data_IF_047788101247
#
_entry.id   IF_047788101247
#
_cell.length_a   1.000
_cell.length_b   1.000
_cell.length_c   1.000
_cell.angle_alpha   90.00
_cell.angle_beta   90.00
_cell.angle_gamma   90.00
#
_symmetry.space_group_name_H-M   'P 1'
#
loop_
_entity.id
_entity.type
_entity.pdbx_description
1 polymer ?
#
# COMPACT_ATOMS: atom_id res chain seq x y z
N UNK A 1 7.88 -10.73 9.55
CA UNK A 1 8.25 -8.85 10.27
C UNK A 1 9.74 -9.00 9.93
N UNK A 2 10.40 -9.24 10.96
CA UNK A 2 11.94 -8.99 10.79
C UNK A 2 12.98 -9.23 9.41
N UNK A 3 12.14 -10.15 8.54
CA UNK A 3 12.87 -10.53 6.98
C UNK A 3 12.31 -9.06 6.58
N UNK A 4 11.41 -8.73 6.50
CA UNK A 4 11.08 -7.32 6.13
C UNK A 4 11.71 -6.17 6.14
N UNK A 5 11.80 -5.83 7.49
CA UNK A 5 13.03 -4.83 7.91
C UNK A 5 14.44 -5.04 7.21
N UNK A 6 14.83 -6.33 7.47
CA UNK A 6 15.82 -6.54 6.94
C UNK A 6 16.47 -6.00 5.11
N UNK A 7 15.39 -6.69 4.03
CA UNK A 7 15.26 -6.14 2.93
C UNK A 7 14.68 -4.70 2.78
N UNK A 8 14.42 -4.04 3.73
CA UNK A 8 13.83 -2.76 3.73
C UNK A 8 15.56 -1.90 4.24
N UNK A 9 15.60 -2.48 5.16
CA UNK A 9 17.54 -1.22 5.32
C UNK A 9 17.85 -1.70 4.21
N UNK A 10 18.16 -2.79 3.74
CA UNK A 10 19.48 -2.64 2.84
C UNK A 10 18.72 -2.12 1.09
N UNK A 11 18.03 -2.18 0.98
CA UNK A 11 17.47 -1.39 -0.16
C UNK A 11 17.45 0.36 -0.05
N UNK A 12 17.30 0.82 1.39
CA UNK A 12 17.37 1.66 1.63
C UNK A 12 18.69 2.66 1.76
N UNK A 13 19.74 1.71 1.52
CA UNK A 13 20.91 2.12 1.33
C UNK A 13 20.87 2.46 -0.01
N UNK A 14 20.61 2.25 -0.96
CA UNK A 14 20.65 1.94 -2.79
C UNK A 14 20.03 2.96 -3.29
N UNK A 15 18.42 3.24 -3.27
CA UNK A 15 17.93 3.90 -3.47
C UNK A 15 16.34 4.91 -2.68
N UNK A 16 17.08 4.59 -1.21
CA UNK A 16 16.20 5.84 -0.28
C UNK A 16 14.58 5.62 -0.38
N UNK A 17 14.24 4.85 0.32
CA UNK A 17 12.92 4.15 0.62
C UNK A 17 11.81 5.17 1.74
N UNK A 18 12.52 5.05 2.90
CA UNK A 18 12.23 5.95 3.96
C UNK A 18 12.93 6.68 4.49
N UNK A 19 12.83 7.54 5.73
CA UNK A 19 13.39 8.60 6.05
C UNK A 19 14.72 8.11 7.31
N UNK A 20 13.80 7.01 8.00
CA UNK A 20 15.19 6.24 8.78
C UNK A 20 16.26 5.53 8.00
N UNK A 21 17.29 5.64 8.39
CA UNK A 21 18.74 4.35 8.15
C UNK A 21 18.89 3.59 8.99
N UNK A 22 18.28 2.99 10.24
CA UNK A 22 18.57 2.32 10.95
C UNK A 22 17.34 1.49 10.78
N UNK A 23 17.42 -0.28 11.87
CA UNK A 23 16.44 -0.93 12.18
C UNK A 23 15.26 -0.10 13.09
N UNK A 24 15.94 0.07 13.56
CA UNK A 24 14.95 0.87 15.00
C UNK A 24 13.64 2.05 14.27
N UNK A 25 13.94 2.61 13.99
CA UNK A 25 13.83 3.82 13.12
C UNK A 25 12.43 3.13 11.82
N UNK A 26 13.04 2.33 11.13
CA UNK A 26 11.97 1.74 10.27
C UNK A 26 11.24 0.75 11.06
N UNK A 27 11.51 -0.29 11.83
CA UNK A 27 10.46 -1.21 12.81
C UNK A 27 9.05 0.42 13.65
N UNK A 28 10.11 1.39 13.78
CA UNK A 28 8.30 2.49 14.15
C UNK A 28 7.98 3.19 12.86
N UNK A 29 8.38 3.04 11.62
CA UNK A 29 7.48 3.45 10.65
C UNK A 29 6.64 1.91 10.05
N UNK A 30 7.01 0.86 10.38
CA UNK A 30 6.16 -0.15 10.20
C UNK A 30 4.95 -0.07 11.04
N UNK A 31 5.72 -0.01 12.53
CA UNK A 31 4.04 -0.22 13.15
C UNK A 31 3.59 0.76 13.19
N UNK A 32 3.74 2.10 12.92
CA UNK A 32 2.98 3.70 13.01
C UNK A 32 1.67 3.16 11.54
N UNK A 33 2.90 2.89 10.45
CA UNK A 33 1.86 2.08 9.13
C UNK A 33 0.41 1.38 9.40
N UNK A 34 1.29 0.25 10.56
CA UNK A 34 -0.57 -0.70 10.88
C UNK A 34 -1.35 0.05 11.70
N UNK A 35 -1.27 1.28 12.49
CA UNK A 35 -2.20 1.58 12.60
C UNK A 35 -3.61 1.56 12.30
N UNK A 36 -3.71 2.15 11.46
CA UNK A 36 -4.96 2.13 10.89
C UNK A 36 -5.93 1.38 10.31
N UNK A 37 -5.09 0.00 9.99
CA UNK A 37 -5.35 -1.58 9.42
C UNK A 37 -6.24 -1.75 10.64
N UNK A 38 -4.82 -1.87 11.48
CA UNK A 38 -5.84 -2.60 13.22
C UNK A 38 -6.66 -1.69 13.82
N UNK A 39 -6.88 -0.18 13.67
CA UNK A 39 -8.09 0.05 13.93
C UNK A 39 -9.48 0.38 13.42
N UNK A 40 -9.63 0.22 12.07
CA UNK A 40 -10.46 0.37 11.06
C UNK A 40 -10.88 -0.89 10.39
N UNK A 41 -9.72 -2.38 10.87
CA UNK A 41 -10.03 -3.49 10.01
C UNK A 41 -10.39 -3.30 8.59
N UNK A 42 -9.99 -3.18 7.82
CA UNK A 42 -10.41 -2.24 5.93
C UNK A 42 -10.41 -4.53 5.62
N UNK A 43 -11.53 -4.00 4.33
CA UNK A 43 -12.35 -5.09 3.79
C UNK A 43 -11.42 -5.31 2.59
N UNK A 44 -10.88 -6.08 1.87
CA UNK A 44 -10.19 -6.49 0.75
C UNK A 44 -11.46 -6.52 -0.20
N UNK A 45 -11.05 -6.56 -1.17
CA UNK A 45 -9.61 -6.24 -2.57
C UNK A 45 -9.27 -4.72 -1.52
N UNK A 46 -7.91 -4.49 -1.33
CA UNK A 46 -7.29 -3.14 -0.83
C UNK A 46 -6.21 -2.75 -2.31
N UNK A 47 -6.53 -1.20 -2.32
CA UNK A 47 -5.33 -0.51 -3.26
C UNK A 47 -4.38 0.42 -2.31
N UNK A 48 -3.43 0.08 -2.33
CA UNK A 48 -2.02 0.84 -1.77
C UNK A 48 -1.99 1.89 -3.28
N UNK A 49 -2.12 3.58 -2.77
CA UNK A 49 -1.51 4.23 -4.02
C UNK A 49 -0.19 4.58 -3.10
N UNK A 50 0.53 4.75 -4.01
CA UNK A 50 2.15 5.43 -4.23
C UNK A 50 2.82 4.23 -3.11
N UNK A 51 2.47 3.13 -3.26
CA UNK A 51 2.94 2.04 -1.91
C UNK A 51 4.56 2.29 -1.83
N UNK A 52 5.12 2.58 -2.82
CA UNK A 52 6.85 3.02 -2.35
C UNK A 52 7.62 2.32 -1.71
N UNK A 53 7.53 1.96 -0.52
CA UNK A 53 8.43 1.26 0.53
C UNK A 53 7.45 -0.29 1.25
N UNK A 54 6.44 0.13 0.59
CA UNK A 54 5.38 -1.05 0.91
C UNK A 54 4.72 -0.52 2.37
N UNK A 55 4.40 0.40 2.42
CA UNK A 55 3.94 0.65 4.25
C UNK A 55 2.26 1.31 3.71
N UNK A 56 1.07 1.15 4.16
CA UNK A 56 1.18 -0.40 4.82
C UNK A 56 1.04 -1.79 4.31
N UNK A 57 0.91 -1.77 2.54
CA UNK A 57 0.40 -2.48 2.15
C UNK A 57 1.09 -3.98 2.36
N UNK A 58 2.30 -4.12 2.68
CA UNK A 58 3.50 -5.41 2.52
C UNK A 58 3.08 -5.83 4.16
N UNK A 59 3.35 -4.97 5.24
CA UNK A 59 2.54 -5.19 6.83
C UNK A 59 1.75 -5.77 6.83
N UNK A 60 0.35 -5.39 6.06
CA UNK A 60 -0.67 -6.00 6.17
C UNK A 60 -0.48 -6.97 5.97
N UNK A 61 -0.10 -7.72 3.85
CA UNK A 61 0.47 -8.71 3.67
C UNK A 61 0.86 -9.74 4.48
N UNK A 62 1.82 -9.31 5.41
CA UNK A 62 2.41 -10.29 6.78
C UNK A 62 1.80 -10.74 7.29
N UNK A 63 0.93 -9.69 7.75
CA UNK A 63 0.23 -10.06 9.06
C UNK A 63 -1.24 -11.09 8.89
N UNK A 64 -2.04 -10.89 7.56
CA UNK A 64 -3.34 -11.47 6.54
C UNK A 64 -2.29 -11.80 5.24
N UNK A 65 -1.81 -13.08 5.36
CA UNK A 65 -1.35 -13.78 4.08
C UNK A 65 -2.55 -13.77 3.07
N UNK A 66 -3.38 -13.82 3.45
CA UNK A 66 -4.97 -14.01 2.18
C UNK A 66 -5.40 -12.64 1.75
N UNK A 67 -4.83 -11.91 2.60
CA UNK A 67 -5.34 -10.10 1.59
C UNK A 67 -5.10 -9.85 0.80
N UNK A 68 -6.10 -9.68 -0.53
CA UNK A 68 -6.19 -9.46 -1.48
C UNK A 68 -5.67 -7.83 -1.30
N UNK A 69 -4.42 -7.54 -1.68
CA UNK A 69 -3.82 -6.27 -2.05
C UNK A 69 -2.93 -6.24 -3.15
N UNK A 70 -3.03 -4.57 -4.10
CA UNK A 70 -2.56 -4.20 -5.02
C UNK A 70 -1.47 -2.80 -4.72
N UNK A 71 -0.34 -2.94 -4.70
CA UNK A 71 0.26 -2.17 -5.03
C UNK A 71 0.58 -0.82 -6.00
N UNK A 72 0.23 0.13 -6.21
CA UNK A 72 0.27 1.08 -7.67
C UNK A 72 1.29 1.94 -7.39
N UNK A 73 2.73 2.14 -8.30
CA UNK A 73 3.41 2.47 -7.61
C UNK A 73 4.19 3.51 -9.19
N UNK A 74 4.48 4.72 -9.77
CA UNK A 74 4.72 4.63 -10.54
C UNK A 74 6.55 5.00 -11.03
N UNK A 75 7.35 4.46 -9.99
CA UNK A 75 8.87 4.68 -9.53
C UNK A 75 9.27 3.58 -10.10
N UNK A 76 9.68 2.52 -11.12
CA UNK A 76 10.42 1.57 -11.75
C UNK A 76 11.55 1.22 -10.76
N UNK A 77 12.18 1.61 -9.81
CA UNK A 77 13.48 1.45 -8.86
C UNK A 77 12.69 1.21 -7.68
N UNK A 78 11.16 1.77 -7.62
CA UNK A 78 10.38 1.17 -6.10
C UNK A 78 9.96 0.15 -6.18
N UNK A 79 9.13 0.01 -7.59
CA UNK A 79 8.37 -1.27 -8.02
C UNK A 79 9.14 -2.59 -8.41
N UNK A 80 10.29 -2.24 -8.38
CA UNK A 80 11.52 -2.84 -8.65
C UNK A 80 11.74 -3.72 -6.93
N UNK A 81 12.10 -3.06 -5.91
CA UNK A 81 12.05 -3.17 -4.44
C UNK A 81 10.84 -3.81 -3.97
N UNK A 82 9.29 -3.66 -4.48
CA UNK A 82 8.35 -4.25 -4.18
C UNK A 82 8.12 -5.35 -4.62
N UNK A 83 8.63 -5.84 -5.90
CA UNK A 83 8.66 -6.96 -6.61
C UNK A 83 9.45 -8.33 -5.86
N UNK A 84 10.56 -7.38 -5.39
CA UNK A 84 11.47 -8.29 -4.86
C UNK A 84 11.10 -8.59 -3.33
N UNK A 85 10.45 -8.00 -2.64
CA UNK A 85 10.06 -7.94 -1.00
C UNK A 85 9.22 -9.04 -1.33
N UNK A 86 7.82 -9.12 -2.22
CA UNK A 86 6.85 -9.89 -2.13
C UNK A 86 7.32 -11.35 -2.76
N UNK A 87 8.15 -11.23 -3.41
CA UNK A 87 8.76 -12.44 -3.43
C UNK A 87 8.99 -13.12 -2.36
N UNK A 88 10.46 -12.18 -2.04
CA UNK A 88 11.58 -12.78 -1.17
C UNK A 88 10.27 -13.36 0.56
N UNK A 89 9.32 -12.87 0.27
CA UNK A 89 8.61 -13.09 1.51
C UNK A 89 7.31 -13.86 1.08
N UNK A 90 7.29 -14.61 0.10
CA UNK A 90 6.74 -15.53 -0.58
C UNK A 90 4.47 -14.84 -0.12
N UNK A 91 4.36 -13.30 -0.55
CA UNK A 91 3.39 -12.60 -0.64
C UNK A 91 2.23 -13.07 -1.74
N UNK A 92 1.48 -14.21 -1.93
CA UNK A 92 0.79 -14.71 -3.06
C UNK A 92 0.00 -13.61 -3.29
N UNK A 93 -0.58 -12.81 -2.52
CA UNK A 93 -1.84 -12.41 -2.17
C UNK A 93 -1.58 -11.06 -2.92
N UNK A 94 -0.55 -10.53 -3.05
CA UNK A 94 0.19 -8.89 -3.48
C UNK A 94 0.60 -8.87 -5.05
N UNK A 95 -0.04 -8.28 -5.28
CA UNK A 95 0.23 -7.57 -6.67
C UNK A 95 1.04 -6.31 -6.80
N UNK A 96 1.90 -6.49 -7.72
CA UNK A 96 2.49 -4.73 -7.90
C UNK A 96 1.92 -4.34 -9.50
N UNK A 97 1.38 -3.19 -9.63
CA UNK A 97 0.93 -2.49 -10.70
C UNK A 97 2.13 -1.23 -11.41
N UNK A 98 2.77 -1.33 -11.81
CA UNK A 98 3.69 0.11 -12.20
C UNK A 98 3.08 0.98 -13.11
N UNK A 99 2.67 2.24 -12.40
CA UNK A 99 1.24 2.78 -12.94
C UNK A 99 1.80 4.32 -12.06
N UNK A 100 0.86 5.56 -12.53
CA UNK A 100 0.64 6.72 -11.99
C UNK A 100 -0.78 6.07 -11.89
N UNK A 101 -1.33 6.92 -10.32
CA UNK A 101 -2.46 6.80 -10.43
C UNK A 101 -2.99 8.42 -10.96
N UNK A 102 -4.88 7.96 -11.62
CA UNK A 102 -5.24 8.98 -12.22
C UNK A 102 -6.45 9.27 -12.04
N UNK A 103 -7.28 10.09 -11.53
CA UNK A 103 -8.70 10.26 -11.69
C UNK A 103 -9.12 10.34 -13.26
N UNK A 104 -8.79 10.26 -13.77
CA UNK A 104 -9.54 10.35 -15.16
C UNK A 104 -9.26 9.37 -16.19
N UNK A 105 -8.33 8.45 -16.04
CA UNK A 105 -8.21 7.50 -16.83
C UNK A 105 -6.69 6.60 -15.58
N UNK A 106 -7.34 6.20 -14.37
CA UNK A 106 -6.43 5.07 -14.07
C UNK A 106 -6.37 4.21 -14.74
N UNK A 107 -5.20 2.62 -14.05
CA UNK A 107 -4.54 1.85 -14.73
C UNK A 107 -5.80 0.92 -15.19
N UNK A 108 -5.55 0.37 -16.51
CA UNK A 108 -6.16 -0.65 -16.82
C UNK A 108 -6.60 -1.96 -15.43
N UNK A 109 -7.86 -1.79 -15.32
CA UNK A 109 -8.02 -3.11 -14.07
C UNK A 109 -8.09 -2.87 -12.77
N UNK A 110 -7.85 -1.09 -12.38
CA UNK A 110 -8.17 -0.76 -10.94
C UNK A 110 -9.35 -0.06 -10.54
N UNK A 111 -10.44 0.24 -11.61
CA UNK A 111 -11.58 1.18 -11.95
C UNK A 111 -12.73 -0.05 -11.36
N UNK A 112 -13.04 0.35 -10.27
CA UNK A 112 -14.24 -0.09 -9.44
C UNK A 112 -14.27 -1.49 -8.83
N UNK A 113 -12.86 -1.48 -8.25
CA UNK A 113 -12.41 -2.97 -7.93
C UNK A 113 -12.54 -3.20 -6.42
N UNK A 114 -12.50 -1.98 -5.51
CA UNK A 114 -11.68 -2.34 -4.33
C UNK A 114 -12.66 -1.67 -2.89
N UNK A 115 -12.30 -2.35 -2.03
CA UNK A 115 -13.15 -2.03 -1.15
C UNK A 115 -12.83 -0.84 0.09
N UNK A 116 -10.97 -0.92 -0.24
CA UNK A 116 -10.43 -0.24 0.68
C UNK A 116 -8.93 0.62 -0.78
N UNK A 117 -8.80 1.80 -0.38
CA UNK A 117 -7.87 2.73 -0.72
C UNK A 117 -6.78 3.06 0.64
N UNK A 118 -5.52 2.51 0.23
CA UNK A 118 -4.72 2.86 1.28
C UNK A 118 -3.35 4.15 0.60
N UNK A 119 -2.92 5.16 1.32
CA UNK A 119 -1.91 5.76 0.67
C UNK A 119 -1.56 6.52 1.67
N UNK A 120 -0.21 6.59 1.67
CA UNK A 120 0.33 7.43 2.91
C UNK A 120 1.98 7.90 1.98
N UNK A 121 1.77 9.72 2.37
CA UNK A 121 3.07 10.36 1.61
C UNK A 121 2.74 11.12 0.18
N UNK A 122 1.49 10.75 -0.16
CA UNK A 122 1.17 10.65 -1.72
C UNK A 122 1.10 12.44 -1.89
N UNK A 123 0.41 13.25 -1.66
CA UNK A 123 -0.44 14.45 -1.67
C UNK A 123 -1.17 15.08 -0.53
N UNK A 124 -2.02 16.07 -0.84
CA UNK A 124 -3.14 16.64 -0.36
C UNK A 124 -4.46 15.47 -0.29
N UNK A 125 -4.99 16.08 0.65
CA UNK A 125 -6.19 15.03 1.03
C UNK A 125 -6.92 15.21 -0.29
N UNK A 126 -7.79 16.05 -0.97
CA UNK A 126 -8.25 16.19 -2.10
C UNK A 126 -8.14 15.21 -3.14
N UNK A 127 -6.55 15.53 -3.30
CA UNK A 127 -5.65 14.70 -4.39
C UNK A 127 -6.46 13.75 -4.16
N UNK A 128 -5.65 13.37 -3.42
CA UNK A 128 -5.76 11.80 -3.04
C UNK A 128 -7.29 11.04 -2.92
N UNK A 129 -8.36 11.95 -2.69
CA UNK A 129 -9.53 11.33 -2.56
C UNK A 129 -10.24 11.43 -4.31
N UNK A 130 -9.64 12.35 -4.85
CA UNK A 130 -9.82 12.08 -6.52
C UNK A 130 -9.05 11.03 -7.28
N UNK A 131 -7.86 10.51 -6.89
CA UNK A 131 -7.70 9.53 -7.44
C UNK A 131 -8.01 8.20 -6.64
N UNK A 132 -8.34 8.31 -5.79
CA UNK A 132 -9.22 6.78 -4.71
C UNK A 132 -10.49 6.33 -5.75
N UNK A 133 -11.57 7.70 -5.48
CA UNK A 133 -12.58 7.58 -6.06
C UNK A 133 -12.62 6.81 -7.12
N UNK A 134 -12.42 6.69 -8.28
CA UNK A 134 -12.56 5.97 -9.59
C UNK A 134 -12.11 4.44 -9.64
N UNK A 135 -11.30 3.97 -8.26
CA UNK A 135 -10.67 2.55 -7.91
C UNK A 135 -12.11 2.13 -6.58
N UNK A 136 -12.63 2.38 -6.22
CA UNK A 136 -13.57 2.35 -5.14
C UNK A 136 -14.93 1.34 -5.78
N UNK A 137 -15.35 0.18 -5.73
CA UNK A 137 -16.34 -0.37 -5.79
C UNK A 137 -17.56 0.28 -5.23
N UNK A 138 -18.60 -0.01 -5.93
CA UNK A 138 -19.92 0.35 -4.94
C UNK A 138 -19.42 0.32 -3.37
N UNK A 139 -20.45 1.14 -2.33
CA UNK A 139 -19.44 0.85 -1.39
C UNK A 139 -18.29 0.74 -0.79
N UNK A 140 -17.57 0.69 -0.80
CA UNK A 140 -15.78 1.02 -0.99
C UNK A 140 -15.91 2.29 -0.64
N UNK A 141 -14.95 2.16 0.94
CA UNK A 141 -14.76 3.55 1.55
C UNK A 141 -14.98 3.85 2.03
N UNK A 142 -15.91 2.33 3.08
CA UNK A 142 -16.71 2.77 4.56
C UNK A 142 -18.06 3.36 3.97
N UNK A 143 -18.92 3.39 3.15
CA UNK A 143 -19.96 3.67 3.79
C UNK A 143 -20.50 3.54 5.37
N UNK A 144 -20.61 4.80 5.62
CA UNK A 144 -21.61 4.57 7.16
C UNK A 144 -22.85 4.49 6.72
N UNK A 145 -23.24 3.46 6.57
CA UNK A 145 -24.44 3.15 6.51
C UNK A 145 -25.46 3.16 7.55
N UNK A 146 -27.09 4.14 7.40
CA UNK A 146 -27.79 4.54 7.78
C UNK A 146 -27.88 4.73 9.81
N UNK A 147 -27.21 5.41 10.36
CA UNK A 147 -26.80 5.60 11.62
C UNK A 147 -28.57 6.01 11.90
N UNK A 148 -28.87 4.70 12.75
CA UNK A 148 -30.06 5.08 13.51
C UNK A 148 -29.66 5.81 14.94
#
# INVERSE_FOLDING_TARGET
MERYCSILLEWNRAIRLVGPKDAAGIREQIVDSLLPYLLMKPSFPLLDIGSGAGLPAIPIAILNPKADIVCLEPRAKRTSFLRHAVRALGLSAVSIVEGRASALDPPEGLIGKFSTVTARAVSEIETLLALARPCLAPGGGGDPGPRW
#
